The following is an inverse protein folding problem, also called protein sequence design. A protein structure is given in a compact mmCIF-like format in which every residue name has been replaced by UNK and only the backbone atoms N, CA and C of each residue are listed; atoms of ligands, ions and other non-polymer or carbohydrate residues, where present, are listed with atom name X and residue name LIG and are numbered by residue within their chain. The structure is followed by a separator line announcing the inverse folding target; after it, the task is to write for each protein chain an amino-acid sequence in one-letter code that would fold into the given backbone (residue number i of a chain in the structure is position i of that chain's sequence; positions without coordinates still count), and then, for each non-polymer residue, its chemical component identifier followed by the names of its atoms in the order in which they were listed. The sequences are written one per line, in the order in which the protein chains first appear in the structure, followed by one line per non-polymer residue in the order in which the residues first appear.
data_IF_196963365768
#
_entry.id   IF_196963365768
#
_cell.length_a   1.000
_cell.length_b   1.000
_cell.length_c   1.000
_cell.angle_alpha   90.00
_cell.angle_beta   90.00
_cell.angle_gamma   90.00
#
_symmetry.space_group_name_H-M   'P 1'
#
loop_
_entity.id
_entity.type
_entity.pdbx_description
1 polymer ?
#
# COMPACT_ATOMS: atom_id res chain seq x y z
N UNK A 1 0.13 12.15 -17.49
CA UNK A 1 0.25 11.69 -15.97
C UNK A 1 -0.66 13.10 -15.16
N UNK A 2 -2.37 12.76 -15.15
CA UNK A 2 -2.42 13.58 -14.16
C UNK A 2 -2.49 13.46 -12.79
N UNK A 3 -3.01 13.84 -11.72
CA UNK A 3 -2.64 14.23 -10.14
C UNK A 3 -3.65 12.94 -10.19
N UNK A 4 -4.03 11.92 -10.41
CA UNK A 4 -4.60 11.11 -9.64
C UNK A 4 -3.72 9.65 -10.20
N UNK A 5 -3.18 9.64 -11.18
CA UNK A 5 -2.44 8.57 -11.61
C UNK A 5 -0.90 8.96 -11.08
N UNK A 6 -0.47 10.18 -10.85
CA UNK A 6 0.69 10.52 -10.16
C UNK A 6 0.98 10.18 -8.83
N UNK A 7 -0.64 10.61 -8.09
CA UNK A 7 -0.65 10.16 -6.92
C UNK A 7 -0.53 8.30 -6.43
N UNK A 8 -1.39 7.79 -7.29
CA UNK A 8 -1.24 6.32 -7.45
C UNK A 8 0.42 5.73 -7.37
N UNK A 9 0.73 6.16 -8.57
CA UNK A 9 2.25 5.90 -8.48
C UNK A 9 3.28 6.15 -7.37
N UNK A 10 2.69 7.09 -6.80
CA UNK A 10 3.79 7.65 -5.37
C UNK A 10 3.90 6.42 -4.29
N UNK A 11 1.77 5.98 -3.96
CA UNK A 11 1.54 5.38 -3.25
C UNK A 11 2.13 3.93 -3.43
N UNK A 12 2.44 3.41 -4.98
CA UNK A 12 2.66 2.13 -4.97
C UNK A 12 3.71 2.00 -4.64
N UNK A 13 5.13 3.39 -5.31
CA UNK A 13 6.31 3.24 -4.55
C UNK A 13 6.54 3.00 -3.18
N UNK A 14 5.77 3.95 -2.25
CA UNK A 14 5.82 3.57 -1.00
C UNK A 14 5.80 2.39 -0.15
N UNK A 15 4.54 2.07 -1.05
CA UNK A 15 4.33 0.56 -0.04
C UNK A 15 5.13 -0.63 -1.01
N UNK A 16 6.08 -0.24 -2.18
CA UNK A 16 7.26 -1.44 -2.29
C UNK A 16 8.62 -1.04 -1.46
N UNK A 17 8.98 0.01 -1.25
CA UNK A 17 9.60 0.46 -0.42
C UNK A 17 9.81 0.08 0.98
N UNK A 18 8.18 0.06 1.72
CA UNK A 18 8.51 -0.64 3.07
C UNK A 18 8.49 -2.09 2.90
N UNK A 19 7.91 -2.90 1.69
CA UNK A 19 8.45 -4.44 1.28
C UNK A 19 9.75 -4.42 1.77
N UNK A 20 10.77 -3.72 0.96
CA UNK A 20 11.86 -3.87 0.49
C UNK A 20 12.73 -3.70 1.59
N UNK A 21 12.21 -2.62 2.55
CA UNK A 21 13.33 -2.29 4.16
C UNK A 21 12.59 -3.43 5.01
N UNK A 22 11.67 -4.13 5.21
CA UNK A 22 11.68 -5.27 5.86
C UNK A 22 12.13 -6.33 5.37
N UNK A 23 12.54 -6.64 4.14
CA UNK A 23 13.46 -7.77 3.42
C UNK A 23 14.86 -7.43 3.77
N UNK A 24 14.94 -6.34 3.82
CA UNK A 24 16.33 -6.22 3.98
C UNK A 24 16.61 -6.22 5.12
N UNK A 25 16.04 -5.96 6.59
CA UNK A 25 16.14 -5.98 7.69
C UNK A 25 16.01 -7.37 8.12
N UNK A 26 15.45 -8.50 7.48
CA UNK A 26 15.16 -9.66 7.34
C UNK A 26 13.95 -9.93 8.53
N UNK A 27 13.17 -8.87 8.49
CA UNK A 27 11.91 -8.71 8.90
C UNK A 27 11.00 -9.42 8.29
N UNK A 28 10.30 -10.50 9.13
CA UNK A 28 8.86 -10.88 8.15
C UNK A 28 8.13 -10.60 7.50
N UNK A 29 7.99 -10.23 6.49
CA UNK A 29 6.97 -9.16 5.87
C UNK A 29 5.18 -9.31 6.19
N UNK A 30 4.40 -9.02 6.61
CA UNK A 30 3.32 -8.83 7.65
C UNK A 30 2.13 -9.15 6.42
N UNK A 31 1.36 -9.61 6.69
CA UNK A 31 0.06 -9.57 5.76
C UNK A 31 -0.22 -8.04 5.13
N UNK A 32 -0.34 -7.17 6.18
CA UNK A 32 -0.78 -5.57 5.65
C UNK A 32 -0.02 -5.09 4.76
N UNK A 33 1.50 -5.81 4.69
CA UNK A 33 2.24 -4.94 4.05
C UNK A 33 1.96 -5.38 2.39
N UNK A 34 1.46 -6.62 2.32
CA UNK A 34 1.82 -6.96 1.11
C UNK A 34 0.28 -6.72 0.64
N UNK A 35 -0.78 -6.85 1.59
CA UNK A 35 -2.33 -6.32 1.11
C UNK A 35 -2.08 -4.55 0.52
N UNK A 36 -1.28 -3.47 1.39
CA UNK A 36 -0.78 -2.32 0.87
C UNK A 36 -0.47 -2.22 -0.38
N UNK A 37 0.35 -3.08 -0.65
CA UNK A 37 1.31 -3.42 -2.10
C UNK A 37 0.23 -3.47 -2.92
N UNK A 38 -0.55 -4.61 -2.76
CA UNK A 38 -1.55 -5.16 -3.77
C UNK A 38 -2.77 -4.36 -3.87
N UNK A 39 -3.58 -3.34 -3.41
CA UNK A 39 -4.28 -2.56 -3.10
C UNK A 39 -3.86 -1.48 -4.17
N UNK A 40 -2.68 -0.58 -3.70
CA UNK A 40 -1.98 0.31 -3.86
C UNK A 40 -2.01 0.11 -6.05
N UNK A 41 -1.11 -0.96 -6.12
CA UNK A 41 -1.29 -1.49 -7.70
C UNK A 41 -2.82 -1.71 -8.29
N UNK A 42 -3.57 -2.20 -7.66
CA UNK A 42 -4.83 -2.33 -7.59
C UNK A 42 -5.51 -0.94 -8.59
N UNK A 43 -5.39 -0.07 -8.02
CA UNK A 43 -6.13 1.15 -7.87
C UNK A 43 -5.09 1.48 -9.52
N UNK A 44 -3.87 2.04 -9.07
CA UNK A 44 -3.26 2.20 -10.45
C UNK A 44 -3.55 1.31 -11.86
N UNK A 45 -3.64 0.16 -11.88
CA UNK A 45 -4.03 -0.82 -12.79
C UNK A 45 -5.38 0.18 -13.40
N UNK A 46 -6.35 -0.32 -12.56
CA UNK A 46 -7.53 0.10 -12.72
C UNK A 46 -8.15 1.46 -12.93
N UNK A 47 -7.00 2.75 -12.86
CA UNK A 47 -7.01 3.96 -13.55
C UNK A 47 -6.54 3.88 -14.64
N UNK A 48 -5.49 2.88 -15.13
CA UNK A 48 -4.45 3.32 -16.63
C UNK A 48 -6.01 2.25 -17.58
N UNK A 49 -6.39 1.40 -16.83
CA UNK A 49 -7.18 0.96 -18.02
C UNK A 49 -8.94 1.07 -18.05
N UNK A 50 -8.98 2.44 -17.62
CA UNK A 50 -10.14 3.10 -17.45
C UNK A 50 -11.48 2.28 -16.50
N UNK A 51 -11.00 1.16 -15.86
CA UNK A 51 -12.23 1.22 -14.64
C UNK A 51 -11.84 1.67 -13.64
N UNK A 52 -12.95 0.98 -12.55
CA UNK A 52 -13.58 1.39 -11.73
C UNK A 52 -12.37 1.74 -10.33
N UNK A 53 -11.70 2.90 -10.37
CA UNK A 53 -10.47 2.81 -9.47
C UNK A 53 -10.62 3.60 -8.25
N UNK A 54 -11.84 3.76 -8.20
CA UNK A 54 -12.41 5.04 -7.26
C UNK A 54 -13.21 3.88 -6.34
N UNK A 55 -14.19 2.58 -6.46
CA UNK A 55 -14.05 1.36 -6.30
C UNK A 55 -12.69 0.47 -4.90
N UNK A 56 -11.88 0.52 -5.83
CA UNK A 56 -10.53 0.19 -5.69
C UNK A 56 -9.80 1.22 -4.45
N UNK A 57 -9.95 2.03 -4.82
CA UNK A 57 -9.25 3.08 -3.60
C UNK A 57 -10.22 3.38 -2.24
N UNK A 58 -11.59 2.87 -2.38
CA UNK A 58 -12.25 2.47 -1.16
C UNK A 58 -12.12 0.97 -0.98
N UNK A 59 -11.69 0.28 -1.18
CA UNK A 59 -11.05 -1.02 -1.03
C UNK A 59 -10.06 -0.89 -0.07
N UNK A 60 -8.95 -0.08 -0.43
CA UNK A 60 -8.09 0.00 -0.15
C UNK A 60 -7.59 1.03 1.36
N UNK A 61 -8.67 2.14 1.37
CA UNK A 61 -8.99 2.89 2.63
C UNK A 61 -9.43 1.77 3.81
N UNK A 62 -10.53 0.96 3.27
CA UNK A 62 -11.23 0.33 4.23
C UNK A 62 -9.89 -1.06 4.83
N UNK A 63 -9.12 -1.17 4.01
CA UNK A 63 -8.20 -1.92 4.05
C UNK A 63 -7.44 -1.28 5.65
N UNK A 64 -6.30 -0.33 5.05
CA UNK A 64 -5.90 0.68 5.97
C UNK A 64 -6.44 0.97 7.08
N UNK A 65 -7.84 1.36 6.97
CA UNK A 65 -8.80 1.51 8.71
C UNK A 65 -8.91 0.34 9.80
N UNK A 66 -8.84 -1.30 8.84
CA UNK A 66 -9.03 -1.73 9.67
C UNK A 66 -7.75 -2.73 9.97
N UNK A 67 -6.07 -2.71 9.61
CA UNK A 67 -5.05 -2.62 9.90
C UNK A 67 -4.03 -1.63 10.58
N UNK A 68 -4.82 -0.41 10.88
CA UNK A 68 -4.11 0.80 11.55
C UNK A 68 -3.58 0.49 12.96
N UNK A 69 -3.77 -0.24 13.80
CA UNK A 69 -3.14 -1.13 14.85
C UNK A 69 -2.43 -2.05 14.69
N UNK A 70 -2.01 -3.18 13.37
CA UNK A 70 -1.00 -3.40 13.66
C UNK A 70 -0.04 -2.95 12.34
N UNK A 71 -0.44 -1.81 12.16
CA UNK A 71 0.63 -0.82 11.14
C UNK A 71 1.57 -0.14 12.32
N UNK A 72 0.87 0.35 13.27
CA UNK A 72 1.25 0.83 14.02
C UNK A 72 1.93 0.42 14.85
N UNK A 73 1.49 -0.46 15.20
CA UNK A 73 2.14 -1.68 16.66
C UNK A 73 3.88 -2.58 15.66
N UNK A 74 3.34 -2.46 14.26
CA UNK A 74 4.75 -2.42 13.64
C UNK A 74 5.31 -1.86 13.63
N UNK A 75 5.80 -0.53 13.40
CA UNK A 75 6.56 0.71 13.63
C UNK A 75 6.94 1.09 14.70
N UNK A 76 6.22 0.56 16.27
CA UNK A 76 6.40 0.61 17.13
C UNK A 76 7.61 -0.45 17.75
N UNK A 77 7.52 -1.50 17.06
CA UNK A 77 8.74 -2.46 17.41
C UNK A 77 9.99 -2.29 16.17
N UNK A 78 9.74 -1.78 15.07
CA UNK A 78 10.84 -1.58 14.05
C UNK A 78 11.09 -0.08 14.08
N UNK A 79 11.40 0.72 14.78
CA UNK A 79 11.45 1.98 14.65
C UNK A 79 12.63 2.57 13.64
N UNK A 80 12.49 3.13 12.71
CA UNK A 80 13.08 3.08 11.45
C UNK A 80 14.79 4.78 12.39
#
# INVERSE_FOLDING_TARGET
MDDVERTSVECLHRAERVIEQLELEGTPVPIWARKQLEHANAVLKAYREGGDWKAKLNESIRFQNRYQSEIEAHFQKYPS
#
